data_IF_819769194728
#
_entry.id   IF_819769194728
#
_cell.length_a   1.000
_cell.length_b   1.000
_cell.length_c   1.000
_cell.angle_alpha   90.00
_cell.angle_beta   90.00
_cell.angle_gamma   90.00
#
_symmetry.space_group_name_H-M   'P 1'
#
loop_
_entity.id
_entity.type
_entity.pdbx_description
1 polymer ?
#
# COMPACT_ATOMS: atom_id res chain seq x y z
N UNK A 1 -12.03 7.32 14.43
CA UNK A 1 -10.78 6.87 14.66
C UNK A 1 -10.66 6.78 12.98
N UNK A 2 -10.99 6.78 12.24
CA UNK A 2 -11.11 5.98 10.95
C UNK A 2 -9.78 4.90 11.02
N UNK A 3 -10.35 3.75 11.07
CA UNK A 3 -9.34 2.30 11.11
C UNK A 3 -9.00 2.22 9.78
N UNK A 4 -8.06 1.83 9.28
CA UNK A 4 -7.63 1.59 7.44
C UNK A 4 -6.98 0.06 7.93
N UNK A 5 -7.65 -0.85 6.67
CA UNK A 5 -8.07 -2.41 6.34
C UNK A 5 -6.40 -2.71 7.10
N UNK A 6 -6.37 -3.73 8.10
CA UNK A 6 -4.87 -3.88 8.75
C UNK A 6 -5.32 -5.87 8.84
N UNK A 7 -4.71 -6.14 9.19
CA UNK A 7 -4.29 -7.81 9.49
C UNK A 7 -4.97 -8.14 10.71
N UNK A 8 -5.51 -9.28 11.29
CA UNK A 8 -6.06 -9.88 12.52
C UNK A 8 -5.56 -8.77 13.90
N UNK A 9 -4.54 -8.25 13.67
CA UNK A 9 -4.42 -7.23 14.96
C UNK A 9 -4.92 -6.28 14.83
N UNK A 10 -5.43 -5.37 13.95
CA UNK A 10 -6.09 -4.59 13.08
C UNK A 10 -4.81 -3.12 13.73
N UNK A 11 -3.43 -3.35 12.92
CA UNK A 11 -2.11 -2.89 13.76
C UNK A 11 -1.53 -3.07 11.71
N UNK A 12 -1.37 -4.60 12.02
CA UNK A 12 -0.36 -4.56 11.09
C UNK A 12 -0.99 -4.59 9.77
N UNK A 13 -0.33 -3.95 8.35
CA UNK A 13 -0.58 -4.13 7.23
C UNK A 13 0.01 -5.04 6.15
N UNK A 14 -0.41 -5.32 5.10
CA UNK A 14 -0.02 -6.55 4.19
C UNK A 14 0.94 -6.50 3.60
N UNK A 15 1.76 -4.76 3.84
CA UNK A 15 2.95 -4.31 3.26
C UNK A 15 3.97 -4.61 4.38
N UNK A 16 3.28 -4.50 5.57
CA UNK A 16 4.44 -4.66 6.71
C UNK A 16 4.49 -6.15 6.88
N UNK A 17 4.10 -7.10 6.74
CA UNK A 17 4.08 -8.40 6.93
C UNK A 17 4.86 -9.25 5.81
N UNK A 18 4.40 -8.62 4.69
CA UNK A 18 5.13 -9.80 3.56
C UNK A 18 6.74 -9.04 3.60
N UNK A 19 7.20 -8.12 3.78
CA UNK A 19 8.41 -7.16 3.93
C UNK A 19 9.05 -7.72 5.08
N UNK A 20 8.20 -7.91 6.27
CA UNK A 20 9.17 -8.41 7.74
C UNK A 20 9.39 -10.22 7.05
N UNK A 21 8.65 -10.92 6.08
CA UNK A 21 8.41 -12.16 5.97
C UNK A 21 9.75 -12.30 4.93
N UNK A 22 10.19 -11.92 4.11
CA UNK A 22 10.73 -11.84 3.58
C UNK A 22 12.53 -11.16 3.47
N UNK A 23 12.62 -9.89 4.33
CA UNK A 23 13.35 -9.18 4.45
C UNK A 23 14.66 -10.28 5.45
N UNK A 24 14.06 -11.31 6.54
CA UNK A 24 14.84 -12.34 6.88
C UNK A 24 15.13 -13.39 5.94
N UNK A 25 15.10 -13.28 4.70
CA UNK A 25 15.32 -14.07 3.95
C UNK A 25 16.18 -13.57 2.68
N UNK A 26 16.85 -12.55 2.96
CA UNK A 26 17.68 -12.00 1.87
C UNK A 26 16.96 -12.02 0.68
N UNK A 27 15.53 -12.13 -0.14
CA UNK A 27 15.27 -12.05 -0.94
C UNK A 27 15.02 -10.75 -1.98
N UNK A 28 14.79 -9.95 -1.24
CA UNK A 28 14.69 -8.69 -1.99
C UNK A 28 15.63 -8.03 -2.76
N UNK A 29 15.91 -8.19 -3.95
CA UNK A 29 16.60 -7.49 -5.14
C UNK A 29 15.81 -6.50 -5.83
N UNK A 30 16.77 -5.63 -7.06
CA UNK A 30 16.30 -4.23 -7.86
C UNK A 30 15.61 -4.78 -8.94
N UNK A 31 15.68 -6.52 -8.67
CA UNK A 31 13.82 -6.81 -9.57
C UNK A 31 13.05 -6.88 -9.45
N UNK A 32 12.74 -6.84 -7.84
CA UNK A 32 11.64 -7.12 -6.88
C UNK A 32 10.46 -6.39 -7.18
N UNK A 33 9.39 -6.96 -7.79
CA UNK A 33 7.80 -5.75 -7.41
C UNK A 33 7.20 -6.21 -6.01
N UNK A 34 6.70 -5.00 -5.49
CA UNK A 34 5.32 -5.38 -4.33
C UNK A 34 4.05 -5.08 -5.48
N UNK A 35 3.29 -6.14 -5.17
CA UNK A 35 2.13 -6.23 -5.80
C UNK A 35 1.10 -5.54 -4.48
N UNK A 36 -0.17 -4.45 -4.37
CA UNK A 36 -0.72 -3.98 -3.42
C UNK A 36 -2.60 -4.19 -3.86
N UNK A 37 -2.84 -4.78 -3.04
CA UNK A 37 -4.51 -4.24 -3.63
C UNK A 37 -4.54 -2.84 -3.21
N UNK A 38 -4.50 -1.90 -2.15
CA UNK A 38 -4.40 -0.41 -2.38
C UNK A 38 -2.85 0.21 -2.33
N UNK A 39 -3.17 1.43 -3.07
CA UNK A 39 -1.81 2.64 -2.69
C UNK A 39 -1.09 2.38 -1.74
N UNK A 40 0.19 1.90 -1.17
CA UNK A 40 0.22 2.12 0.31
C UNK A 40 0.53 3.47 0.76
N UNK A 41 -0.03 2.94 1.98
CA UNK A 41 -0.01 4.22 3.11
C UNK A 41 1.34 5.08 3.11
N UNK A 42 1.22 6.25 2.99
CA UNK A 42 2.05 7.30 3.67
C UNK A 42 2.81 7.93 5.28
N UNK A 43 0.82 7.40 5.60
CA UNK A 43 0.59 8.04 7.04
C UNK A 43 0.16 6.89 7.72
N UNK A 44 0.47 6.74 9.26
CA UNK A 44 0.04 5.85 10.01
C UNK A 44 -1.16 6.37 10.78
N UNK A 45 -2.22 5.53 11.35
CA UNK A 45 -2.84 5.94 12.38
C UNK A 45 -2.55 5.45 13.81
N UNK A 46 -2.02 4.43 13.38
CA UNK A 46 -1.29 4.24 15.02
C UNK A 46 0.05 4.96 15.35
N UNK A 47 -0.17 5.14 16.34
CA UNK A 47 1.51 6.00 16.78
C UNK A 47 2.86 5.10 16.80
N UNK A 48 4.01 5.36 16.82
CA UNK A 48 5.03 4.92 16.94
C UNK A 48 5.60 3.55 15.57
N UNK A 49 4.64 3.47 14.95
CA UNK A 49 4.87 2.67 13.76
C UNK A 49 4.92 3.38 12.70
N UNK A 50 6.38 2.94 11.59
CA UNK A 50 6.26 3.34 9.99
C UNK A 50 5.42 2.87 9.61
N UNK A 51 4.88 4.14 8.92
CA UNK A 51 4.16 3.64 7.33
C UNK A 51 4.65 2.86 6.19
N UNK A 52 3.95 2.27 5.61
CA UNK A 52 4.25 1.13 4.48
C UNK A 52 5.21 2.19 2.99
N UNK A 53 5.32 3.54 3.18
CA UNK A 53 6.17 4.05 2.14
C UNK A 53 7.54 3.90 2.83
N UNK A 54 7.94 4.03 4.63
CA UNK A 54 9.09 4.26 4.84
C UNK A 54 9.78 2.40 4.76
N UNK A 55 8.48 1.94 5.03
CA UNK A 55 9.11 0.28 4.47
C UNK A 55 9.67 -0.15 3.54
N UNK A 56 8.88 0.17 2.66
CA UNK A 56 9.20 -0.30 1.19
C UNK A 56 10.44 0.60 1.08
N UNK A 57 10.55 1.73 1.23
CA UNK A 57 11.97 2.84 0.62
C UNK A 57 13.19 1.91 1.98
N UNK A 58 13.04 1.40 3.00
CA UNK A 58 14.26 0.79 3.50
C UNK A 58 13.99 -0.82 2.84
N UNK A 59 13.18 -1.83 2.81
CA UNK A 59 13.64 -2.90 2.38
C UNK A 59 14.43 -3.01 1.03
N UNK A 60 14.28 -2.08 0.20
CA UNK A 60 15.30 -2.26 -0.96
C UNK A 60 14.18 -1.91 -1.91
N UNK A 61 13.10 -1.92 -1.73
CA UNK A 61 12.45 -2.52 -3.21
C UNK A 61 11.73 -1.46 -4.61
N UNK A 62 12.11 -1.54 -5.53
CA UNK A 62 12.24 -1.30 -6.37
C UNK A 62 11.26 -0.14 -7.21
N UNK A 63 9.98 -1.15 -7.48
CA UNK A 63 8.91 -1.14 -8.16
C UNK A 63 7.03 -1.19 -7.31
N UNK A 64 6.82 -0.93 -7.27
CA UNK A 64 5.44 -0.84 -6.74
C UNK A 64 4.50 -0.63 -7.71
N UNK A 65 3.41 -2.38 -7.87
CA UNK A 65 1.96 -2.06 -8.34
C UNK A 65 1.06 -2.08 -7.79
N UNK A 66 0.03 -1.12 -7.94
CA UNK A 66 -1.61 -1.25 -6.79
C UNK A 66 -2.82 -1.53 -8.48
N UNK A 67 -3.21 -1.70 -6.96
CA UNK A 67 -4.96 -1.77 -7.92
C UNK A 67 -5.86 -0.14 -7.83
N UNK A 68 -5.96 -0.43 -6.24
CA UNK A 68 -6.91 0.89 -6.12
C UNK A 68 -6.10 1.91 -5.61
N UNK A 69 -6.52 3.61 -5.81
CA UNK A 69 -5.47 4.69 -5.48
C UNK A 69 -6.48 4.47 -3.79
N UNK A 70 -5.24 5.17 -2.81
CA UNK A 70 -5.44 6.09 -1.47
C UNK A 70 -5.97 6.93 -1.54
N UNK A 71 -7.18 7.16 -0.88
CA UNK A 71 -7.99 8.76 -1.31
C UNK A 71 -7.04 9.92 -0.23
N UNK A 72 -6.86 9.82 0.52
CA UNK A 72 -6.19 10.27 1.80
C UNK A 72 -4.66 11.09 1.23
N UNK A 73 -3.82 9.92 0.69
CA UNK A 73 -2.35 9.87 0.61
C UNK A 73 -1.63 9.85 -0.24
N UNK A 74 -1.85 9.78 -1.59
CA UNK A 74 -1.77 9.45 -2.72
C UNK A 74 -0.68 10.24 -3.53
N UNK A 75 -0.83 12.00 -3.61
CA UNK A 75 0.47 12.39 -4.26
C UNK A 75 1.50 12.64 -3.22
N UNK A 76 1.35 12.50 -1.28
CA UNK A 76 2.69 12.18 -0.59
C UNK A 76 3.06 11.21 -1.03
N UNK A 77 2.67 10.00 -0.81
CA UNK A 77 2.85 8.18 -1.61
C UNK A 77 3.78 8.86 -2.81
N UNK A 78 3.14 8.93 -3.55
CA UNK A 78 4.12 9.28 -5.24
C UNK A 78 5.12 10.09 -5.03
N UNK A 79 5.34 11.10 -4.37
CA UNK A 79 6.61 12.17 -4.02
C UNK A 79 7.84 11.21 -3.17
N UNK A 80 7.24 10.89 -2.63
CA UNK A 80 8.73 10.04 -1.67
C UNK A 80 8.48 8.53 -1.97
N UNK A 81 8.03 8.34 -2.60
CA UNK A 81 8.45 6.73 -3.45
C UNK A 81 9.66 7.69 -4.70
N UNK A 82 9.03 8.40 -5.48
CA UNK A 82 9.14 8.85 -6.43
C UNK A 82 11.06 10.18 -6.08
N UNK A 83 10.90 10.24 -4.89
CA UNK A 83 12.42 10.78 -4.52
C UNK A 83 13.15 9.82 -4.07
N UNK A 84 13.05 8.71 -3.82
CA UNK A 84 13.81 7.33 -3.50
C UNK A 84 14.29 6.60 -4.54
N UNK A 85 13.67 7.01 -5.57
CA UNK A 85 14.10 5.79 -7.03
C UNK A 85 13.59 4.96 -7.43
N UNK A 86 12.05 4.78 -6.84
CA UNK A 86 10.66 3.39 -6.66
C UNK A 86 9.98 4.21 -7.85
N UNK A 87 9.58 3.00 -8.49
CA UNK A 87 8.70 3.51 -9.38
C UNK A 87 7.32 2.83 -9.01
N UNK A 88 6.29 3.84 -9.14
CA UNK A 88 4.79 3.16 -8.64
C UNK A 88 4.41 3.38 -9.58
N UNK A 89 3.58 2.43 -9.81
CA UNK A 89 2.21 2.45 -11.03
C UNK A 89 0.85 1.41 -10.29
N UNK A 90 -0.08 2.49 -10.92
CA UNK A 90 -1.35 1.60 -10.86
C UNK A 90 -1.85 0.58 -12.28
N UNK A 91 -2.15 -0.43 -11.92
CA UNK A 91 -3.13 -1.23 -12.78
C UNK A 91 -3.75 -0.49 -13.69
N UNK A 92 -4.09 -1.34 -15.01
CA UNK A 92 -5.09 -0.33 -16.04
C UNK A 92 -6.00 -1.21 -16.40
N UNK A 93 -6.31 -2.14 -15.71
CA UNK A 93 -7.49 -3.18 -15.66
C UNK A 93 -8.94 -2.29 -15.00
N UNK A 94 -9.55 -1.79 -15.48
CA UNK A 94 -10.85 -1.50 -14.60
C UNK A 94 -11.42 -2.42 -13.79
N UNK A 95 -11.83 -3.35 -13.95
CA UNK A 95 -12.01 -4.33 -13.31
C UNK A 95 -11.20 -4.99 -11.90
N UNK A 96 -10.00 -4.86 -12.20
CA UNK A 96 -9.33 -5.09 -11.37
C UNK A 96 -9.00 -4.31 -9.67
N UNK A 97 -8.95 -2.46 -10.72
CA UNK A 97 -9.42 -1.68 -9.99
C UNK A 97 -10.54 -1.84 -9.21
N UNK A 98 -11.65 -1.57 -9.66
CA UNK A 98 -13.12 -1.96 -9.06
C UNK A 98 -13.30 -2.68 -8.00
N UNK A 99 -12.35 -4.32 -8.12
CA UNK A 99 -12.65 -5.02 -7.53
C UNK A 99 -11.68 -5.12 -6.04
N UNK A 100 -10.27 -4.58 -6.55
CA UNK A 100 -9.54 -3.74 -5.07
C UNK A 100 -10.12 -2.67 -4.37
N UNK A 101 -10.74 -1.94 -4.73
CA UNK A 101 -11.56 -0.82 -4.41
C UNK A 101 -12.90 -1.48 -3.28
N UNK A 102 -13.22 -2.43 -4.47
CA UNK A 102 -14.34 -3.17 -3.15
C UNK A 102 -13.91 -3.79 -2.15
N UNK A 103 -13.07 -4.94 -1.96
CA UNK A 103 -12.33 -5.73 -0.94
C UNK A 103 -11.41 -4.47 0.18
N UNK A 104 -11.16 -3.52 -0.36
CA UNK A 104 -10.74 -2.44 0.97
C UNK A 104 -11.65 -2.09 1.32
N UNK A 105 -12.98 -1.91 0.67
CA UNK A 105 -14.27 -0.94 1.53
C UNK A 105 -15.30 -1.57 2.22
N UNK A 106 -14.98 -3.30 1.90
CA UNK A 106 -15.39 -4.56 2.86
C UNK A 106 -14.68 -4.76 3.66
N UNK A 107 -13.20 -4.14 3.53
CA UNK A 107 -12.60 -4.67 5.07
C UNK A 107 -12.48 -3.46 5.75
N UNK A 108 -13.30 -2.18 5.75
CA UNK A 108 -12.65 -1.18 6.51
C UNK A 108 -13.86 -0.96 7.28
N UNK A 109 -13.73 -0.38 8.54
CA UNK A 109 -14.40 -0.15 9.77
C UNK A 109 -15.56 0.93 9.00
N UNK A 110 -15.47 1.72 8.06
CA UNK A 110 -16.37 2.58 7.98
C UNK A 110 -16.36 2.16 6.23
N UNK A 111 -17.81 1.81 5.99
CA UNK A 111 -18.19 1.85 4.34
C UNK A 111 -18.02 3.11 3.31
N UNK A 112 -17.06 2.65 2.42
CA UNK A 112 -16.80 3.22 1.34
C UNK A 112 -15.79 4.64 1.39
N UNK A 113 -14.78 4.42 1.94
CA UNK A 113 -13.65 5.61 2.23
C UNK A 113 -13.04 5.68 0.63
N UNK A 114 -13.22 4.32 -0.04
CA UNK A 114 -12.66 4.21 -1.93
C UNK A 114 -14.50 5.04 -2.04
N UNK A 115 -14.81 6.16 -2.55
CA UNK A 115 -16.18 6.71 -3.06
C UNK A 115 -15.80 6.05 -4.48
N UNK A 116 -15.42 6.32 -5.19
CA UNK A 116 -15.16 5.89 -6.89
C UNK A 116 -13.28 5.23 -7.06
N UNK A 117 -13.43 4.59 -8.36
CA UNK A 117 -12.03 4.16 -8.74
C UNK A 117 -12.31 5.26 -9.97
N UNK A 118 -11.01 6.35 -9.70
CA UNK A 118 -11.37 7.70 -10.59
C UNK A 118 -10.08 6.57 -11.50
N UNK A 119 -10.95 6.61 -12.62
CA UNK A 119 -10.52 5.92 -13.88
C UNK A 119 -10.02 6.73 -15.28
#
# INVERSE_FOLDING_TARGET
>A
MVSFPSGDDGKIHAEDRVISEVENKNLIDGSSILYCTVEPCSKRATEGMADCVSRIIRSGIKHVVYGARDPMHSQITKQRLKEAGITIKQVSDKNLIKKSAKIFNESAEEPNVIKKPLG
#
